data_IF_652502560976
#
_entry.id   IF_652502560976
#
_cell.length_a   1.000
_cell.length_b   1.000
_cell.length_c   1.000
_cell.angle_alpha   90.00
_cell.angle_beta   90.00
_cell.angle_gamma   90.00
#
_symmetry.space_group_name_H-M   'P 1'
#
loop_
_entity.id
_entity.type
_entity.pdbx_description
1 polymer ?
#
# COMPACT_ATOMS: atom_id res chain seq x y z
N UNK A 1 -2.38 -12.41 -20.50
CA UNK A 1 -3.32 -11.04 -20.79
C UNK A 1 -3.55 -11.29 -19.27
N UNK A 2 -3.80 -10.83 -18.32
CA UNK A 2 -4.30 -10.69 -16.81
C UNK A 2 -6.04 -10.28 -16.73
N UNK A 3 -6.82 -11.27 -16.54
CA UNK A 3 -8.03 -10.63 -17.05
C UNK A 3 -8.51 -9.76 -15.82
N UNK A 4 -8.06 -9.91 -14.36
CA UNK A 4 -7.86 -8.70 -13.27
C UNK A 4 -7.55 -7.58 -14.07
N UNK A 5 -6.38 -7.19 -14.49
CA UNK A 5 -5.82 -5.98 -14.99
C UNK A 5 -6.90 -5.05 -16.06
N UNK A 6 -7.91 -6.00 -16.50
CA UNK A 6 -8.88 -4.94 -17.57
C UNK A 6 -10.28 -4.64 -16.96
N UNK A 7 -10.27 -5.63 -16.06
CA UNK A 7 -11.58 -5.33 -14.96
C UNK A 7 -10.99 -3.90 -14.12
N UNK A 8 -9.80 -4.27 -13.73
CA UNK A 8 -8.94 -3.12 -12.63
C UNK A 8 -9.08 -1.84 -13.50
N UNK A 9 -8.63 -1.79 -14.74
CA UNK A 9 -9.07 -0.24 -15.80
C UNK A 9 -10.17 -0.01 -15.94
N UNK A 10 -11.04 -1.00 -16.59
CA UNK A 10 -13.04 -0.22 -16.68
C UNK A 10 -12.99 0.42 -15.38
N UNK A 11 -12.62 -0.33 -14.09
CA UNK A 11 -13.19 0.77 -12.98
C UNK A 11 -12.48 1.98 -12.63
N UNK A 12 -10.96 2.21 -13.05
CA UNK A 12 -10.83 3.45 -12.67
C UNK A 12 -11.59 4.65 -13.76
N UNK A 13 -11.63 4.37 -15.33
CA UNK A 13 -12.76 5.20 -15.85
C UNK A 13 -13.97 5.37 -15.60
N UNK A 14 -14.54 4.50 -14.94
CA UNK A 14 -16.20 4.38 -14.20
C UNK A 14 -16.34 5.79 -12.94
N UNK A 15 -14.61 6.15 -12.21
CA UNK A 15 -14.86 6.54 -11.12
C UNK A 15 -14.60 8.16 -11.03
N UNK A 16 -15.08 8.63 -12.28
CA UNK A 16 -14.35 9.97 -12.55
C UNK A 16 -15.40 11.44 -12.04
N UNK A 17 -16.20 10.83 -10.98
CA UNK A 17 -17.18 12.10 -10.87
C UNK A 17 -17.06 13.07 -9.72
N UNK A 18 -15.67 13.04 -9.34
CA UNK A 18 -14.78 13.95 -8.20
C UNK A 18 -13.77 13.89 -8.72
N UNK A 19 -12.66 14.86 -9.46
CA UNK A 19 -11.78 15.11 -9.90
C UNK A 19 -10.37 15.63 -9.52
N UNK A 20 -9.92 15.01 -8.36
CA UNK A 20 -8.45 14.50 -7.99
C UNK A 20 -7.58 13.20 -8.25
N UNK A 21 -7.08 13.58 -9.22
CA UNK A 21 -6.28 12.21 -9.88
C UNK A 21 -5.62 11.74 -8.79
N UNK A 22 -4.89 12.39 -7.47
CA UNK A 22 -4.10 11.95 -6.70
C UNK A 22 -5.05 11.27 -5.64
N UNK A 23 -6.46 11.14 -5.37
CA UNK A 23 -7.39 10.39 -5.04
C UNK A 23 -7.66 8.79 -5.52
N UNK A 24 -7.84 9.49 -6.84
CA UNK A 24 -7.89 8.15 -7.98
C UNK A 24 -6.98 7.30 -7.66
N UNK A 25 -5.41 7.72 -7.83
CA UNK A 25 -4.32 7.01 -8.03
C UNK A 25 -4.38 6.45 -6.45
N UNK A 26 -4.70 6.26 -5.31
CA UNK A 26 -4.28 6.29 -4.32
C UNK A 26 -5.47 5.32 -3.79
N UNK A 27 -6.69 5.44 -4.34
CA UNK A 27 -7.72 4.53 -4.86
C UNK A 27 -7.26 3.16 -4.92
N UNK A 28 -6.58 3.37 -6.63
CA UNK A 28 -5.86 2.39 -7.44
C UNK A 28 -5.14 1.76 -6.47
N UNK A 29 -4.09 2.28 -5.61
CA UNK A 29 -3.04 1.31 -4.72
C UNK A 29 -3.64 0.27 -3.81
N UNK A 30 -4.58 1.15 -2.95
CA UNK A 30 -5.65 0.73 -1.81
C UNK A 30 -6.20 -0.30 -2.39
N UNK A 31 -6.83 -0.40 -3.46
CA UNK A 31 -7.33 -0.81 -4.42
C UNK A 31 -6.50 -2.74 -4.71
N UNK A 32 -5.36 -2.15 -5.03
CA UNK A 32 -4.43 -2.98 -5.34
C UNK A 32 -4.15 -4.38 -4.68
N UNK A 33 -3.92 -3.78 -3.49
CA UNK A 33 -3.38 -4.77 -2.34
C UNK A 33 -4.46 -5.30 -1.07
N UNK A 34 -5.34 -4.68 -1.16
CA UNK A 34 -6.47 -5.31 -0.28
C UNK A 34 -7.15 -6.69 -0.65
N UNK A 35 -7.26 -7.16 0.49
CA UNK A 35 -8.43 -8.56 0.31
C UNK A 35 -9.63 -8.25 0.53
N UNK A 36 -10.75 -9.06 -0.32
CA UNK A 36 -12.36 -8.72 0.04
C UNK A 36 -12.40 -9.90 0.72
N UNK A 37 -13.14 -9.19 1.76
CA UNK A 37 -13.32 -10.41 2.92
C UNK A 37 -15.11 -10.73 2.53
N UNK A 38 -15.49 -11.94 2.70
CA UNK A 38 -16.69 -12.17 2.09
C UNK A 38 -18.08 -11.28 2.27
N UNK A 39 -17.85 -10.91 3.50
CA UNK A 39 -19.05 -9.66 4.32
C UNK A 39 -19.14 -8.11 3.31
N UNK A 40 -17.95 -8.30 2.34
CA UNK A 40 -17.96 -7.04 1.11
C UNK A 40 -16.61 -6.12 2.02
N UNK A 41 -16.35 -5.89 3.13
CA UNK A 41 -15.27 -5.20 3.31
C UNK A 41 -14.37 -5.12 2.94
N UNK A 42 -13.06 -4.37 2.60
CA UNK A 42 -11.91 -4.48 2.40
C UNK A 42 -10.83 -3.83 3.21
N UNK A 43 -10.11 -4.71 3.30
CA UNK A 43 -8.81 -4.64 4.40
C UNK A 43 -7.70 -4.88 3.62
N UNK A 44 -6.50 -4.07 4.68
CA UNK A 44 -5.42 -4.21 4.09
C UNK A 44 -4.93 -4.30 5.81
N UNK A 45 -4.27 -6.06 5.87
CA UNK A 45 -3.73 -6.13 7.33
C UNK A 45 -2.10 -5.45 7.07
N UNK A 46 -1.63 -5.66 8.49
CA UNK A 46 -0.24 -5.38 8.49
C UNK A 46 0.94 -5.70 7.33
N UNK A 47 0.44 -6.96 7.36
CA UNK A 47 1.53 -7.86 6.18
C UNK A 47 1.45 -7.39 4.87
N UNK A 48 0.52 -7.16 4.64
CA UNK A 48 0.21 -6.42 3.08
C UNK A 48 0.26 -5.40 3.05
N UNK A 49 -0.08 -4.18 3.83
CA UNK A 49 0.82 -3.10 4.00
C UNK A 49 2.58 -2.41 3.98
N UNK A 50 3.00 -3.69 4.63
CA UNK A 50 4.54 -3.76 4.91
C UNK A 50 5.06 -4.15 2.89
N UNK A 51 4.41 -5.05 2.68
CA UNK A 51 4.49 -5.46 1.19
C UNK A 51 3.84 -4.19 0.11
N UNK A 52 3.13 -3.26 0.49
CA UNK A 52 3.09 -2.33 -0.30
C UNK A 52 3.77 -1.14 0.00
N UNK A 53 4.38 -1.20 0.83
CA UNK A 53 5.73 0.20 1.66
C UNK A 53 6.61 -0.86 0.85
N UNK A 54 7.39 -1.42 0.78
CA UNK A 54 8.00 -1.71 0.25
C UNK A 54 8.28 -1.87 -1.25
N UNK A 55 7.17 -2.10 -1.63
CA UNK A 55 7.03 -2.33 -3.31
C UNK A 55 6.90 -0.88 -3.78
N UNK A 56 5.85 0.48 -3.34
CA UNK A 56 5.94 1.32 -3.58
C UNK A 56 7.53 2.08 -3.03
N UNK A 57 8.59 1.45 -2.73
CA UNK A 57 9.77 1.59 -2.53
C UNK A 57 9.53 3.03 -1.44
N UNK A 58 8.68 2.57 -0.56
CA UNK A 58 8.83 3.92 1.08
C UNK A 58 9.53 3.34 1.67
N UNK A 59 9.53 1.85 2.34
CA UNK A 59 10.51 1.07 2.77
C UNK A 59 11.56 0.65 1.68
N UNK A 60 12.78 0.99 1.85
CA UNK A 60 13.61 1.58 2.72
C UNK A 60 13.75 3.21 2.51
N UNK A 61 13.38 3.61 1.37
CA UNK A 61 14.05 4.61 0.50
C UNK A 61 13.56 6.29 1.11
N UNK A 62 12.78 6.51 1.64
CA UNK A 62 11.91 7.49 2.15
C UNK A 62 12.02 6.99 4.13
N UNK A 63 11.81 5.77 4.26
CA UNK A 63 12.02 5.84 6.05
C UNK A 63 12.31 3.99 5.80
N UNK A 64 12.81 4.06 7.85
CA UNK A 64 12.88 2.06 7.95
C UNK A 64 11.59 1.94 7.55
N UNK A 65 11.19 0.43 8.52
CA UNK A 65 9.59 -0.27 8.40
C UNK A 65 9.21 0.46 9.72
N UNK A 66 10.05 0.55 10.39
CA UNK A 66 9.71 0.45 12.01
C UNK A 66 8.97 2.25 11.85
N UNK A 67 9.98 3.42 11.04
CA UNK A 67 9.77 4.39 11.26
C UNK A 67 8.56 4.87 10.35
N UNK A 68 7.98 3.53 9.51
CA UNK A 68 7.09 3.69 8.15
C UNK A 68 5.47 3.71 9.21
N UNK A 69 5.98 2.30 10.12
CA UNK A 69 4.44 1.46 10.89
C UNK A 69 4.22 2.89 11.80
N UNK A 70 5.52 3.44 12.97
CA UNK A 70 5.13 4.34 14.16
C UNK A 70 4.34 5.36 13.48
N UNK A 71 4.70 5.88 12.34
CA UNK A 71 3.55 7.15 11.75
C UNK A 71 2.39 7.04 11.08
N UNK A 72 2.54 6.27 10.38
CA UNK A 72 1.18 5.77 9.65
C UNK A 72 -0.04 5.05 10.75
N UNK A 73 0.19 4.39 11.42
CA UNK A 73 -0.27 3.92 12.62
C UNK A 73 -0.96 5.05 13.40
N UNK A 74 -0.99 6.25 13.75
CA UNK A 74 -1.00 7.26 14.27
C UNK A 74 -2.31 8.00 13.54
N UNK A 75 -2.83 7.62 11.92
CA UNK A 75 -3.52 7.99 11.58
C UNK A 75 -4.75 6.85 11.27
N UNK A 76 -4.19 5.65 12.07
CA UNK A 76 -5.25 4.64 11.78
C UNK A 76 -5.88 4.33 13.32
N UNK A 77 -7.63 4.28 13.03
CA UNK A 77 -8.25 3.55 14.43
C UNK A 77 -7.16 2.21 15.34
N UNK A 78 -6.47 2.59 16.63
CA UNK A 78 -6.13 1.44 16.79
C UNK A 78 -6.80 0.22 17.48
N UNK A 79 -8.07 0.32 17.33
CA UNK A 79 -8.93 -1.13 17.86
C UNK A 79 -8.75 -1.76 16.18
N UNK A 80 -9.15 -0.99 15.24
CA UNK A 80 -9.25 -1.30 13.24
C UNK A 80 -7.77 -2.12 13.20
N UNK A 81 -6.44 -1.64 13.46
CA UNK A 81 -5.56 -1.75 13.39
C UNK A 81 -4.36 -3.41 13.69
N UNK A 82 -5.41 -2.59 15.16
CA UNK A 82 -4.76 -4.41 15.75
C UNK A 82 -5.58 -5.46 15.43
N UNK A 83 -7.04 -5.22 14.78
CA UNK A 83 -7.41 -6.59 14.22
C UNK A 83 -7.20 -6.31 12.42
N UNK A 84 -6.04 -5.88 12.12
CA UNK A 84 -5.81 -6.27 10.72
C UNK A 84 -7.10 -5.32 9.59
N UNK A 85 -7.95 -4.72 9.90
CA UNK A 85 -9.11 -4.46 9.35
C UNK A 85 -8.85 -2.31 8.80
N UNK A 86 -7.70 -2.64 8.36
CA UNK A 86 -7.15 -0.93 7.78
C UNK A 86 -8.50 -0.36 6.65
N UNK A 87 -9.08 0.74 6.42
CA UNK A 87 -9.97 1.22 5.90
C UNK A 87 -9.24 2.06 5.01
N UNK A 88 -9.67 2.43 3.65
CA UNK A 88 -9.77 3.09 2.22
C UNK A 88 -8.84 4.81 3.68
N UNK A 89 -9.89 5.20 3.82
CA UNK A 89 -9.81 6.92 4.84
C UNK A 89 -8.67 6.29 5.90
N UNK A 90 -8.47 5.09 6.37
CA UNK A 90 -7.64 5.00 7.17
C UNK A 90 -6.17 5.47 6.58
N UNK A 91 -5.80 3.91 5.54
CA UNK A 91 -4.69 4.45 4.90
C UNK A 91 -4.68 5.75 4.02
N UNK A 92 -5.36 6.00 3.95
CA UNK A 92 -4.95 7.85 3.63
C UNK A 92 -4.69 8.84 4.37
N UNK A 93 -5.08 8.45 5.51
CA UNK A 93 -4.57 9.03 6.93
C UNK A 93 -3.37 8.91 7.87
N UNK A 94 -3.47 7.47 7.17
CA UNK A 94 -1.58 7.01 7.80
C UNK A 94 -0.42 7.52 6.29
N UNK A 95 -0.97 7.64 5.49
CA UNK A 95 0.00 8.09 4.75
C UNK A 95 0.48 9.80 4.44
N UNK A 96 -0.85 10.65 4.83
CA UNK A 96 -0.74 11.77 5.65
C UNK A 96 0.13 11.86 6.30
N UNK A 97 0.32 10.85 7.33
CA UNK A 97 1.34 10.92 8.59
C UNK A 97 2.67 11.08 8.44
N UNK A 98 2.39 10.01 7.42
CA UNK A 98 3.90 9.71 6.65
C UNK A 98 4.54 10.67 6.28
N UNK A 99 3.76 11.25 5.15
CA UNK A 99 4.54 12.31 4.39
C UNK A 99 4.45 13.87 5.09
N UNK A 100 3.65 13.75 6.47
CA UNK A 100 4.40 14.85 7.10
C UNK A 100 5.33 14.44 7.79
N UNK A 101 5.85 13.61 8.23
CA UNK A 101 7.09 13.22 9.05
C UNK A 101 8.68 13.38 8.37
N UNK A 102 8.37 12.68 7.09
CA UNK A 102 9.77 12.38 5.61
C UNK A 102 9.50 13.83 5.46
N UNK A 103 8.71 14.36 4.86
CA UNK A 103 8.99 15.55 4.14
C UNK A 103 9.06 16.77 5.48
N UNK A 104 9.03 16.52 6.44
CA UNK A 104 9.44 17.79 7.72
C UNK A 104 11.25 17.60 8.32
N UNK A 105 11.70 16.76 7.78
CA UNK A 105 13.08 16.40 7.46
C UNK A 105 13.74 17.77 6.99
N UNK A 106 14.74 17.45 7.57
CA UNK A 106 15.89 18.92 7.01
C UNK A 106 16.08 19.17 5.94
N UNK A 107 16.02 17.96 5.02
CA UNK A 107 16.55 17.64 3.74
C UNK A 107 15.44 18.47 2.71
N UNK A 108 13.73 18.43 3.50
CA UNK A 108 13.18 18.95 2.47
C UNK A 108 12.46 19.95 3.19
N UNK A 109 13.71 20.67 4.18
CA UNK A 109 12.82 22.03 5.19
C UNK A 109 12.27 23.27 4.57
N UNK A 110 12.84 23.35 2.98
CA UNK A 110 12.66 24.50 2.18
C UNK A 110 11.54 24.31 1.46
N UNK A 111 11.43 23.02 0.91
CA UNK A 111 10.93 22.68 -0.52
C UNK A 111 9.01 22.60 0.04
N UNK A 112 9.10 22.22 0.68
CA UNK A 112 7.34 21.51 1.14
C UNK A 112 6.99 22.52 2.56
N UNK A 113 6.19 23.93 2.56
CA UNK A 113 6.08 24.42 3.61
C UNK A 113 4.95 24.42 4.65
N UNK A 114 3.96 23.69 3.40
CA UNK A 114 2.48 23.71 4.10
C UNK A 114 2.43 21.74 4.13
N UNK A 115 1.34 21.57 4.76
CA UNK A 115 0.96 20.07 5.14
C UNK A 115 0.62 19.44 3.57
N UNK A 116 -0.21 19.94 2.84
CA UNK A 116 -0.94 19.57 2.13
C UNK A 116 0.49 19.19 0.94
N UNK A 117 1.23 20.46 0.66
CA UNK A 117 2.51 19.80 -0.07
C UNK A 117 3.13 18.83 -0.07
N UNK A 118 3.36 18.52 1.63
CA UNK A 118 3.94 17.31 1.98
C UNK A 118 3.27 16.11 1.24
N UNK A 119 2.08 16.23 1.33
CA UNK A 119 1.33 15.43 0.88
C UNK A 119 1.18 15.57 -0.38
N UNK A 120 1.17 15.72 -0.92
CA UNK A 120 1.66 16.09 -2.27
C UNK A 120 2.37 15.97 -2.81
N UNK A 121 3.36 15.85 -2.08
CA UNK A 121 4.86 15.47 -2.64
C UNK A 121 5.00 13.87 -2.59
N UNK A 122 4.56 13.39 -1.60
CA UNK A 122 4.18 12.16 -1.44
C UNK A 122 3.39 11.11 -2.66
N UNK A 123 2.24 11.79 -2.30
CA UNK A 123 1.17 11.19 -4.14
C UNK A 123 1.96 11.43 -5.15
N UNK A 124 2.81 12.47 -5.56
CA UNK A 124 3.73 12.45 -6.71
C UNK A 124 5.11 11.52 -6.59
N UNK A 125 5.57 10.73 -5.65
CA UNK A 125 6.54 9.84 -5.22
C UNK A 125 5.60 8.83 -5.81
N UNK A 126 4.64 8.57 -5.62
CA UNK A 126 3.68 7.26 -5.43
C UNK A 126 3.30 7.27 -7.32
N UNK A 127 3.65 7.84 -7.88
CA UNK A 127 2.77 8.11 -9.33
C UNK A 127 1.12 7.82 -9.34
N UNK A 128 0.72 8.99 -7.72
CA UNK A 128 -0.24 8.38 -7.63
C UNK A 128 -1.51 9.45 -8.75
N UNK A 129 -0.72 10.46 -9.39
CA UNK A 129 -1.52 11.11 -10.58
C UNK A 129 -1.74 10.48 -12.14
N UNK A 130 -1.25 9.16 -12.33
CA UNK A 130 -1.30 8.19 -12.84
C UNK A 130 -2.07 7.46 -12.05
N UNK A 131 -2.96 6.38 -12.46
CA UNK A 131 -3.35 5.15 -12.51
C UNK A 131 -2.85 4.27 -12.63
N UNK A 132 -2.31 4.60 -13.70
CA UNK A 132 -2.41 3.29 -15.02
C UNK A 132 -0.50 3.24 -14.35
N UNK A 133 -0.31 3.85 -14.28
CA UNK A 133 1.27 3.83 -13.93
C UNK A 133 1.09 3.35 -12.11
N UNK A 134 0.48 3.17 -11.62
CA UNK A 134 0.06 2.91 -10.18
C UNK A 134 -0.43 1.05 -10.41
N UNK A 135 -0.92 0.79 -10.96
CA UNK A 135 -1.56 -0.49 -11.53
C UNK A 135 -0.20 -1.08 -12.44
N UNK A 136 0.63 -0.53 -12.62
CA UNK A 136 1.60 -1.09 -13.71
C UNK A 136 2.67 -1.60 -12.27
N UNK A 137 2.74 -0.93 -11.42
CA UNK A 137 3.76 -1.43 -9.98
C UNK A 137 3.27 -2.13 -9.39
N UNK A 138 1.97 -2.23 -8.52
CA UNK A 138 1.44 -3.18 -8.17
C UNK A 138 1.22 -4.96 -8.78
N UNK A 139 1.02 -4.62 -10.24
CA UNK A 139 1.07 -5.65 -10.74
C UNK A 139 2.90 -6.63 -11.01
N UNK A 140 3.43 -5.78 -10.81
CA UNK A 140 4.95 -5.82 -10.90
C UNK A 140 5.40 -6.78 -9.46
N UNK A 141 4.73 -5.91 -8.24
CA UNK A 141 4.56 -5.96 -7.13
C UNK A 141 4.10 -7.38 -7.14
N UNK A 142 3.07 -7.93 -6.91
CA UNK A 142 2.46 -9.06 -6.84
C UNK A 142 2.96 -9.98 -7.79
N UNK A 143 4.08 -9.87 -8.73
CA UNK A 143 4.69 -10.90 -9.67
C UNK A 143 5.74 -11.06 -8.82
N UNK A 144 6.72 -10.14 -8.05
CA UNK A 144 7.56 -10.29 -7.06
C UNK A 144 7.09 -11.02 -5.76
N UNK A 145 5.43 -10.61 -5.44
CA UNK A 145 5.52 -11.55 -4.21
C UNK A 145 5.14 -12.87 -4.32
N UNK A 146 4.54 -13.21 -5.54
CA UNK A 146 4.59 -14.58 -5.69
C UNK A 146 5.68 -15.27 -6.54
N UNK A 147 6.57 -14.68 -7.21
CA UNK A 147 8.45 -14.96 -6.88
C UNK A 147 9.28 -15.76 -6.00
N UNK A 148 8.66 -14.59 -4.50
CA UNK A 148 9.10 -14.63 -3.22
C UNK A 148 7.94 -16.04 -2.44
N UNK A 149 6.94 -16.42 -2.25
CA UNK A 149 6.36 -17.26 -1.90
C UNK A 149 6.55 -18.67 -2.59
N UNK A 150 6.63 -18.40 -3.77
CA UNK A 150 7.43 -19.97 -4.70
C UNK A 150 8.68 -20.48 -3.96
N UNK A 151 10.05 -19.22 -3.83
CA UNK A 151 10.79 -19.38 -3.49
C UNK A 151 11.37 -19.79 -1.95
N UNK A 152 10.59 -19.01 -0.95
CA UNK A 152 10.49 -19.77 0.03
C UNK A 152 9.69 -21.09 0.32
N UNK A 153 11.15 -21.93 1.04
CA UNK A 153 10.94 -23.23 1.41
C UNK A 153 9.62 -23.90 1.80
N UNK A 154 8.88 -24.61 1.15
CA UNK A 154 7.56 -25.04 1.82
C UNK A 154 7.87 -25.33 3.60
N UNK A 155 6.78 -24.54 4.19
CA UNK A 155 7.08 -24.70 5.60
C UNK A 155 7.10 -25.99 6.01
N UNK A 156 8.54 -26.86 6.39
CA UNK A 156 9.05 -28.19 7.37
C UNK A 156 7.47 -28.82 7.80
N UNK A 157 6.67 -28.55 7.77
CA UNK A 157 5.59 -29.85 8.56
C UNK A 157 5.18 -31.07 7.85
N UNK A 158 5.89 -31.61 7.17
CA UNK A 158 5.81 -32.94 5.97
C UNK A 158 6.95 -33.31 5.98
N UNK A 159 7.99 -33.61 7.27
CA UNK A 159 8.95 -34.29 6.72
C UNK A 159 9.21 -34.84 8.11
N UNK A 160 8.03 -35.03 9.41
CA UNK A 160 8.60 -35.99 10.65
C UNK A 160 7.82 -37.20 10.26
N UNK A 161 6.17 -36.98 9.38
CA UNK A 161 5.04 -37.99 9.41
C UNK A 161 5.82 -38.86 8.44
N UNK A 162 6.78 -38.79 7.61
CA UNK A 162 7.67 -39.86 7.08
C UNK A 162 8.35 -41.25 7.66
N UNK A 163 9.06 -40.31 8.82
CA UNK A 163 9.66 -41.27 9.95
C UNK A 163 8.61 -42.18 11.26
N UNK A 164 7.66 -41.60 11.29
CA UNK A 164 7.12 -42.86 12.15
C UNK A 164 6.55 -44.15 11.43
N UNK A 165 6.39 -44.23 10.21
CA UNK A 165 5.66 -45.50 9.93
C UNK A 165 7.29 -46.83 9.57
#
# INVERSE_FOLDING_TARGET
WNPAFRQRQRWVEEMTGENDPFQLGLQALFKAYFHKEPDGNRLLDKEVLEALAVDLEMVPQLLLWEEFWDHFSQGVDPKRAAKGRITYEDFRKGLRRVALQEFQKKRYRNAYLSYDQRFKALCEYLDAHDPSMVLKRCARAEELAARRRAAAPAPREEALEAQER
#
